data_IF_692391897453
#
_entry.id   IF_692391897453
#
_cell.length_a   1.000
_cell.length_b   1.000
_cell.length_c   1.000
_cell.angle_alpha   90.00
_cell.angle_beta   90.00
_cell.angle_gamma   90.00
#
_symmetry.space_group_name_H-M   'P 1'
#
loop_
_entity.id
_entity.type
_entity.pdbx_description
1 polymer ?
#
# COMPACT_ATOMS: atom_id res chain seq x y z
N UNK A 1 19.93 -21.63 -34.43
CA UNK A 1 19.40 -21.65 -32.74
C UNK A 1 18.45 -20.90 -32.29
N UNK A 2 16.80 -21.27 -32.22
CA UNK A 2 16.03 -20.43 -31.62
C UNK A 2 15.65 -21.48 -30.19
N UNK A 3 15.88 -20.00 -29.39
CA UNK A 3 15.65 -19.86 -27.99
C UNK A 3 13.98 -19.48 -28.06
N UNK A 4 13.81 -20.97 -26.66
CA UNK A 4 12.41 -20.33 -26.54
C UNK A 4 11.83 -19.97 -25.69
N UNK A 5 10.55 -19.18 -25.51
CA UNK A 5 10.17 -18.30 -24.48
C UNK A 5 10.17 -18.91 -23.86
N UNK A 6 11.01 -18.89 -22.75
CA UNK A 6 10.99 -18.98 -20.49
C UNK A 6 9.18 -19.10 -20.76
N UNK A 7 8.50 -19.72 -20.15
CA UNK A 7 7.42 -20.02 -19.64
C UNK A 7 7.27 -19.05 -18.27
N UNK A 8 6.70 -18.05 -17.93
CA UNK A 8 6.34 -17.35 -17.26
C UNK A 8 5.03 -17.83 -16.33
N UNK A 9 4.83 -19.22 -16.54
CA UNK A 9 4.04 -19.74 -15.66
C UNK A 9 4.74 -20.23 -14.21
N UNK A 10 5.10 -19.49 -13.86
CA UNK A 10 5.86 -19.58 -12.24
C UNK A 10 4.28 -19.23 -11.04
N UNK A 11 3.88 -20.56 -11.59
CA UNK A 11 2.77 -21.19 -10.20
C UNK A 11 2.91 -20.64 -8.78
N UNK A 12 2.15 -19.03 -8.33
CA UNK A 12 2.09 -18.49 -7.26
C UNK A 12 1.55 -19.96 -6.82
N UNK A 13 2.44 -20.62 -5.89
CA UNK A 13 1.55 -21.51 -4.78
C UNK A 13 1.37 -21.05 -3.24
N UNK A 14 0.00 -21.54 -4.01
CA UNK A 14 -1.14 -21.11 -2.80
C UNK A 14 -0.57 -20.73 -1.21
N UNK A 15 -0.39 -19.75 -0.75
CA UNK A 15 0.46 -19.35 0.50
C UNK A 15 -0.66 -19.59 1.66
N UNK A 16 -0.73 -20.49 2.06
CA UNK A 16 -1.54 -20.78 3.42
C UNK A 16 -0.95 -19.97 4.29
N UNK A 17 -2.15 -20.00 4.85
CA UNK A 17 -2.38 -18.92 6.25
C UNK A 17 -2.25 -19.42 7.20
N UNK A 18 -1.96 -19.62 8.95
CA UNK A 18 -1.82 -20.58 10.08
C UNK A 18 -2.53 -19.21 10.66
N UNK A 19 -3.58 -19.29 11.43
CA UNK A 19 -4.31 -18.56 12.38
C UNK A 19 -4.26 -18.85 13.30
N UNK A 20 -3.92 -17.99 14.51
CA UNK A 20 -3.79 -18.79 16.13
C UNK A 20 -4.01 -17.55 16.56
N UNK A 21 -5.24 -17.67 17.55
CA UNK A 21 -6.59 -16.99 18.30
C UNK A 21 -5.51 -16.88 19.63
N UNK A 22 -5.25 -16.38 20.62
CA UNK A 22 -4.92 -16.39 21.69
C UNK A 22 -5.86 -16.58 22.84
N UNK A 23 -7.34 -16.62 22.43
CA UNK A 23 -8.13 -16.42 23.65
C UNK A 23 -9.57 -17.30 22.90
N UNK A 24 -10.82 -17.53 23.15
CA UNK A 24 -11.77 -18.04 23.01
C UNK A 24 -12.41 -16.61 22.08
N UNK A 25 -12.55 -15.55 22.73
CA UNK A 25 -13.46 -14.23 21.99
C UNK A 25 -12.46 -14.00 20.95
N UNK A 26 -10.81 -14.23 20.72
CA UNK A 26 -10.28 -13.95 19.98
C UNK A 26 -10.49 -14.89 18.61
N UNK A 27 -11.01 -16.26 19.03
CA UNK A 27 -11.01 -16.99 17.92
C UNK A 27 -12.62 -17.17 17.41
N UNK A 28 -13.42 -16.59 18.24
CA UNK A 28 -14.85 -16.34 17.62
C UNK A 28 -14.53 -14.79 16.77
N UNK A 29 -14.58 -13.91 16.86
CA UNK A 29 -13.43 -12.79 16.06
C UNK A 29 -13.41 -13.30 14.86
N UNK A 30 -12.09 -13.80 14.69
CA UNK A 30 -11.04 -14.40 13.58
C UNK A 30 -12.74 -15.93 12.87
N UNK A 31 -13.31 -16.03 13.59
CA UNK A 31 -14.34 -16.91 13.02
C UNK A 31 -15.41 -16.54 11.97
N UNK A 32 -16.00 -15.34 13.22
CA UNK A 32 -16.97 -14.57 12.21
C UNK A 32 -16.62 -13.81 10.95
N UNK A 33 -14.76 -13.49 11.20
CA UNK A 33 -14.32 -12.73 9.53
C UNK A 33 -14.24 -13.74 8.61
N UNK A 34 -13.50 -15.14 8.83
CA UNK A 34 -13.69 -16.15 8.04
C UNK A 34 -14.84 -16.67 7.29
N UNK A 35 -15.92 -16.40 7.90
CA UNK A 35 -17.55 -16.44 7.56
C UNK A 35 -17.97 -15.96 6.72
N UNK A 36 -17.33 -14.07 6.38
CA UNK A 36 -17.65 -13.78 5.74
C UNK A 36 -16.83 -13.62 4.21
N UNK A 37 -15.49 -14.64 4.34
CA UNK A 37 -14.85 -14.74 3.10
C UNK A 37 -15.58 -15.78 2.37
N UNK A 38 -15.19 -15.92 0.82
CA UNK A 38 -15.51 -16.86 0.16
C UNK A 38 -14.74 -18.24 0.30
N UNK A 39 -15.71 -18.72 0.07
CA UNK A 39 -15.21 -20.63 0.62
C UNK A 39 -13.88 -20.81 -0.07
N UNK A 40 -13.40 -20.17 -1.29
CA UNK A 40 -11.92 -20.78 -1.71
C UNK A 40 -11.06 -20.08 -1.26
N UNK A 41 -11.25 -18.02 -0.68
CA UNK A 41 -10.21 -17.70 0.08
C UNK A 41 -10.29 -18.38 1.19
N UNK A 42 -11.16 -18.64 2.15
CA UNK A 42 -11.42 -19.64 3.67
C UNK A 42 -10.76 -21.15 3.82
N UNK A 43 -10.44 -21.87 2.59
CA UNK A 43 -9.54 -23.15 2.19
C UNK A 43 -7.95 -22.91 2.55
N UNK A 44 -7.89 -21.66 2.40
CA UNK A 44 -6.11 -21.02 2.67
C UNK A 44 -5.53 -20.85 4.17
N UNK A 45 -6.91 -20.23 5.17
CA UNK A 45 -6.63 -20.18 5.83
C UNK A 45 -7.54 -20.97 7.01
N UNK A 46 -6.07 -21.40 8.03
CA UNK A 46 -6.30 -22.77 8.83
C UNK A 46 -6.13 -21.94 10.31
N UNK A 47 -7.30 -21.83 10.96
CA UNK A 47 -7.69 -21.25 12.72
C UNK A 47 -7.30 -22.56 13.62
N UNK A 48 -6.57 -22.06 14.74
CA UNK A 48 -6.16 -22.68 15.71
C UNK A 48 -6.31 -21.63 16.67
N UNK A 49 -6.51 -22.64 17.92
CA UNK A 49 -6.70 -21.62 19.16
C UNK A 49 -5.37 -21.93 19.91
N UNK A 50 -4.65 -21.27 20.98
CA UNK A 50 -3.28 -21.56 21.44
C UNK A 50 -3.60 -23.00 22.20
N UNK A 51 -4.25 -23.10 23.11
CA UNK A 51 -5.10 -24.78 23.65
C UNK A 51 -4.36 -25.86 22.36
N UNK A 52 -5.25 -25.73 21.43
CA UNK A 52 -4.49 -27.06 20.64
C UNK A 52 -3.06 -27.10 19.70
N UNK A 53 -2.44 -25.93 20.45
CA UNK A 53 -1.11 -25.73 19.60
C UNK A 53 -0.33 -26.80 19.86
N UNK A 54 -0.41 -27.24 21.28
CA UNK A 54 0.57 -28.72 21.86
C UNK A 54 0.56 -29.85 21.43
N UNK A 55 -0.40 -30.03 20.20
CA UNK A 55 -0.55 -31.44 19.26
C UNK A 55 -0.02 -31.05 17.88
N UNK A 56 0.31 -29.96 17.26
CA UNK A 56 0.93 -29.97 15.83
C UNK A 56 2.16 -29.48 15.76
N UNK A 57 2.76 -29.62 16.57
CA UNK A 57 4.46 -28.71 16.27
C UNK A 57 5.22 -29.39 15.81
N UNK A 58 5.07 -30.77 15.15
CA UNK A 58 6.10 -31.76 14.17
C UNK A 58 6.25 -31.30 12.73
N UNK A 59 4.80 -30.75 12.25
CA UNK A 59 4.53 -30.85 10.63
C UNK A 59 4.56 -29.66 9.30
N UNK A 60 4.66 -28.50 10.39
CA UNK A 60 4.49 -27.47 9.24
C UNK A 60 5.93 -26.43 9.49
N UNK A 61 7.31 -26.97 8.93
CA UNK A 61 7.95 -26.11 8.73
C UNK A 61 8.45 -25.83 7.08
N UNK A 62 7.62 -25.92 6.30
CA UNK A 62 7.79 -25.21 5.34
C UNK A 62 6.30 -24.88 4.36
N UNK A 63 6.71 -23.48 4.43
CA UNK A 63 6.23 -21.96 3.47
C UNK A 63 4.63 -21.77 3.75
N UNK A 64 4.93 -21.68 5.07
CA UNK A 64 2.97 -21.35 5.85
C UNK A 64 3.36 -20.19 6.52
N UNK A 65 3.17 -19.08 6.09
CA UNK A 65 3.10 -18.01 6.84
C UNK A 65 1.54 -17.71 8.36
N UNK A 66 2.54 -17.88 9.40
CA UNK A 66 1.98 -17.93 11.02
C UNK A 66 1.17 -16.08 11.11
N UNK A 67 0.22 -15.99 11.66
CA UNK A 67 -0.55 -14.60 12.25
C UNK A 67 -1.21 -14.92 13.76
N UNK A 68 -0.27 -14.13 14.56
CA UNK A 68 -0.92 -14.40 15.63
C UNK A 68 -2.07 -13.27 15.73
N UNK A 69 -3.25 -13.46 16.70
CA UNK A 69 -4.24 -12.76 16.69
C UNK A 69 -4.46 -12.68 18.14
N UNK A 70 -4.59 -11.66 19.10
CA UNK A 70 -4.09 -11.48 20.18
C UNK A 70 -4.53 -10.26 21.21
N UNK A 71 -4.85 -9.78 22.27
CA UNK A 71 -4.96 -8.85 22.96
C UNK A 71 -3.50 -8.74 23.82
N UNK A 72 -3.10 -7.34 23.69
CA UNK A 72 -1.80 -7.34 24.82
C UNK A 72 -2.04 -7.88 25.85
N UNK A 73 -2.87 -8.11 27.18
CA UNK A 73 -3.36 -8.96 27.87
C UNK A 73 -2.88 -10.35 27.82
N UNK A 74 -3.29 -10.94 27.05
CA UNK A 74 -3.28 -12.69 27.17
C UNK A 74 -1.53 -12.88 26.87
N UNK A 75 -1.13 -12.13 26.58
CA UNK A 75 0.29 -12.38 26.20
C UNK A 75 1.08 -12.58 28.04
N UNK A 76 1.90 -13.78 27.87
CA UNK A 76 2.38 -14.14 28.94
C UNK A 76 2.92 -12.95 29.79
N UNK A 77 2.94 -12.33 31.23
CA UNK A 77 3.44 -11.10 31.76
C UNK A 77 5.31 -11.70 32.33
N UNK A 78 5.36 -13.21 32.90
CA UNK A 78 6.73 -13.75 33.08
C UNK A 78 6.81 -14.60 32.82
N UNK A 79 8.26 -15.58 32.02
CA UNK A 79 8.85 -15.64 31.05
C UNK A 79 8.81 -17.15 31.11
N UNK A 80 7.87 -17.63 30.31
CA UNK A 80 7.76 -18.99 30.18
C UNK A 80 8.78 -19.02 28.90
N UNK A 81 10.11 -19.45 29.25
CA UNK A 81 11.43 -19.79 28.98
C UNK A 81 11.05 -20.95 28.10
N UNK A 82 10.26 -21.46 27.68
CA UNK A 82 10.11 -22.93 27.51
C UNK A 82 8.77 -23.32 26.67
N UNK A 83 7.20 -22.35 26.34
CA UNK A 83 6.49 -23.37 25.75
C UNK A 83 6.17 -22.30 24.20
N UNK A 84 6.65 -21.50 24.00
CA UNK A 84 6.42 -20.65 22.49
C UNK A 84 7.37 -20.53 21.62
N UNK A 85 8.12 -21.38 21.39
CA UNK A 85 9.16 -21.09 20.10
C UNK A 85 8.47 -20.54 18.94
N UNK A 86 8.17 -19.25 19.38
CA UNK A 86 7.66 -17.86 17.93
C UNK A 86 8.59 -18.17 16.79
N UNK A 87 7.91 -18.51 15.71
CA UNK A 87 8.28 -18.85 14.80
C UNK A 87 9.11 -17.53 14.10
N UNK A 88 9.74 -17.85 13.72
CA UNK A 88 10.98 -16.61 12.94
C UNK A 88 10.44 -15.82 12.07
N UNK A 89 9.13 -15.88 11.28
CA UNK A 89 8.22 -15.94 10.11
C UNK A 89 7.00 -15.29 10.49
N UNK A 90 6.73 -15.33 11.91
CA UNK A 90 5.35 -14.81 12.63
C UNK A 90 4.80 -13.33 12.45
N UNK A 91 3.75 -13.19 12.16
CA UNK A 91 3.33 -11.76 12.74
C UNK A 91 2.21 -11.99 13.50
N UNK A 92 2.13 -10.50 14.28
CA UNK A 92 1.10 -10.59 15.43
C UNK A 92 0.59 -9.02 15.41
N UNK A 93 -0.87 -9.35 15.16
CA UNK A 93 -2.19 -8.27 15.36
C UNK A 93 -2.70 -8.26 16.72
N UNK A 94 -2.14 -7.33 17.29
CA UNK A 94 -2.51 -7.07 18.74
C UNK A 94 -3.07 -5.94 18.86
N UNK A 95 -4.67 -6.31 19.78
CA UNK A 95 -5.22 -5.24 20.00
C UNK A 95 -5.03 -5.07 21.54
N UNK A 96 -4.98 -3.78 21.98
CA UNK A 96 -4.42 -3.19 23.18
C UNK A 96 -5.72 -2.47 23.49
N UNK A 97 -6.02 -2.79 24.62
CA UNK A 97 -6.77 -2.67 25.91
C UNK A 97 -6.52 -1.50 27.06
N UNK A 98 -5.14 -1.23 27.42
CA UNK A 98 -4.46 -1.23 28.89
C UNK A 98 -3.29 -0.43 28.38
N UNK A 99 -2.81 -0.09 29.98
CA UNK A 99 -1.37 1.09 29.63
C UNK A 99 -0.13 0.35 28.33
N UNK A 100 -0.01 1.18 27.46
CA UNK A 100 1.05 1.09 26.39
C UNK A 100 2.35 0.27 26.99
N UNK A 101 3.02 1.04 27.83
CA UNK A 101 3.84 0.98 29.01
C UNK A 101 4.10 -0.74 29.11
N UNK A 102 2.84 -1.41 29.47
CA UNK A 102 2.83 -2.90 29.79
C UNK A 102 3.59 -3.14 28.01
N UNK A 103 3.42 -2.95 27.38
CA UNK A 103 4.02 -3.36 25.93
C UNK A 103 5.91 -3.72 25.96
N UNK A 104 5.97 -2.74 26.51
CA UNK A 104 7.43 -2.39 26.70
C UNK A 104 8.28 -3.93 26.87
N UNK A 105 7.84 -4.33 28.42
CA UNK A 105 8.41 -5.44 29.00
C UNK A 105 7.94 -6.99 28.27
N UNK A 106 6.91 -7.12 27.07
CA UNK A 106 6.38 -8.09 26.59
C UNK A 106 7.26 -8.14 25.14
N UNK A 107 7.14 -7.18 24.50
CA UNK A 107 8.06 -7.14 22.58
C UNK A 107 9.43 -7.83 22.76
N UNK A 108 10.35 -7.80 23.54
CA UNK A 108 11.64 -8.66 23.18
C UNK A 108 11.20 -10.33 23.57
N UNK A 109 10.04 -10.60 23.92
CA UNK A 109 9.07 -12.17 24.24
C UNK A 109 9.05 -12.42 22.35
N UNK A 110 8.43 -11.68 22.09
CA UNK A 110 7.37 -11.95 21.06
C UNK A 110 8.31 -12.36 19.75
N UNK A 111 9.86 -11.87 20.17
CA UNK A 111 11.08 -12.55 19.09
C UNK A 111 10.98 -11.74 18.14
N UNK A 112 10.14 -9.97 18.18
CA UNK A 112 9.50 -9.01 16.94
C UNK A 112 11.14 -8.62 16.50
N UNK A 113 11.85 -8.80 15.43
CA UNK A 113 13.18 -7.78 15.19
C UNK A 113 12.60 -6.63 14.00
N UNK A 114 11.83 -7.13 13.88
CA UNK A 114 11.26 -6.08 12.63
C UNK A 114 9.62 -5.81 12.64
N UNK A 115 9.44 -4.17 12.44
CA UNK A 115 7.84 -3.22 12.58
C UNK A 115 7.01 -3.89 12.02
N UNK A 116 7.45 -4.90 10.89
CA UNK A 116 6.61 -5.18 9.73
C UNK A 116 5.76 -6.52 9.76
N UNK A 117 6.30 -7.15 11.17
CA UNK A 117 5.85 -8.48 12.08
C UNK A 117 4.66 -7.95 12.88
N UNK A 118 4.54 -6.98 13.40
CA UNK A 118 3.80 -6.37 14.43
C UNK A 118 2.83 -5.25 13.76
N UNK A 119 1.67 -5.21 14.59
CA UNK A 119 0.06 -4.34 14.54
C UNK A 119 -0.09 -4.27 15.51
N UNK A 120 -0.37 -2.69 16.46
CA UNK A 120 -0.75 -2.82 17.70
C UNK A 120 -2.15 -2.18 17.19
N UNK A 121 -3.00 -2.14 16.83
CA UNK A 121 -4.77 -1.71 17.28
C UNK A 121 -5.17 -1.72 18.21
N UNK A 122 -5.95 -0.21 18.66
CA UNK A 122 -6.88 -0.14 19.33
C UNK A 122 -8.01 -1.02 19.47
N UNK A 123 -8.25 -1.48 20.45
CA UNK A 123 -9.78 -2.41 21.13
C UNK A 123 -10.51 -1.08 20.80
N UNK A 124 -11.64 -1.54 19.69
CA UNK A 124 -12.40 -1.13 19.06
C UNK A 124 -13.40 -1.76 19.89
N UNK A 125 -14.80 -1.31 19.47
CA UNK A 125 -15.82 -2.38 19.55
C UNK A 125 -15.93 -3.83 18.32
N UNK A 126 -16.99 -4.96 18.88
CA UNK A 126 -16.86 -6.12 18.46
C UNK A 126 -16.43 -6.30 17.37
N UNK A 127 -17.37 -5.37 16.39
CA UNK A 127 -17.50 -5.20 14.71
C UNK A 127 -16.27 -4.87 13.96
N UNK A 128 -15.71 -3.79 14.90
CA UNK A 128 -14.71 -3.39 13.75
C UNK A 128 -13.54 -3.52 14.09
N UNK A 129 -13.31 -4.79 15.14
CA UNK A 129 -12.61 -5.90 15.36
C UNK A 129 -12.49 -7.07 14.07
N UNK A 130 -13.62 -6.97 14.31
CA UNK A 130 -13.72 -8.34 13.00
C UNK A 130 -13.88 -7.93 11.85
N UNK A 131 -14.39 -6.53 11.25
CA UNK A 131 -13.61 -5.91 10.37
C UNK A 131 -12.46 -5.60 9.80
N UNK A 132 -11.63 -5.48 10.53
CA UNK A 132 -9.59 -5.50 10.54
C UNK A 132 -9.43 -6.68 10.69
N UNK A 133 -10.16 -7.81 11.38
CA UNK A 133 -9.19 -9.07 11.14
C UNK A 133 -9.64 -9.71 9.69
N UNK A 134 -11.36 -9.53 9.28
CA UNK A 134 -11.43 -9.48 8.12
C UNK A 134 -11.03 -9.10 6.53
N UNK A 135 -10.92 -7.83 6.69
CA UNK A 135 -9.94 -6.93 5.41
C UNK A 135 -8.20 -7.67 5.72
N UNK A 136 -7.95 -7.92 6.07
CA UNK A 136 -6.75 -8.85 7.21
C UNK A 136 -6.45 -10.10 6.27
N UNK A 137 -7.40 -10.68 6.26
CA UNK A 137 -7.70 -12.53 6.01
C UNK A 137 -8.13 -12.58 4.37
N UNK A 138 -8.80 -11.73 4.01
CA UNK A 138 -9.42 -11.12 2.16
C UNK A 138 -7.48 -10.79 1.83
N UNK A 139 -6.96 -9.55 2.18
CA UNK A 139 -5.79 -9.23 1.44
C UNK A 139 -4.47 -10.36 1.88
N UNK A 140 -4.34 -11.09 2.95
CA UNK A 140 -3.38 -12.11 3.09
C UNK A 140 -4.11 -13.79 2.01
N UNK A 141 -5.14 -13.70 1.19
CA UNK A 141 -5.54 -15.15 0.58
C UNK A 141 -6.09 -14.54 -0.94
N UNK A 142 -5.79 -13.08 -1.32
CA UNK A 142 -6.24 -12.49 -2.48
C UNK A 142 -3.89 -12.84 -3.30
N UNK A 143 -4.14 -13.74 -4.18
CA UNK A 143 -2.74 -14.04 -5.24
C UNK A 143 -2.78 -12.77 -6.28
N UNK A 144 -3.99 -11.87 -6.55
CA UNK A 144 -3.71 -11.27 -7.40
C UNK A 144 -3.14 -9.85 -6.86
N UNK A 145 -2.66 -9.60 -5.99
CA UNK A 145 -2.26 -8.19 -5.33
C UNK A 145 -3.29 -7.04 -4.98
N UNK A 146 -4.31 -7.34 -4.51
CA UNK A 146 -5.23 -6.07 -4.27
C UNK A 146 -4.70 -6.11 -2.83
N UNK A 147 -4.33 -5.09 -2.44
CA UNK A 147 -4.14 -4.68 -1.22
C UNK A 147 -5.11 -3.71 -0.02
N UNK A 148 -5.98 -4.63 0.45
CA UNK A 148 -6.65 -3.74 1.12
C UNK A 148 -5.99 -3.13 2.27
N UNK A 149 -6.95 -1.57 2.57
CA UNK A 149 -6.16 -1.01 3.86
C UNK A 149 -6.57 -1.59 4.67
N UNK A 150 -6.25 -2.77 5.55
CA UNK A 150 -6.09 -3.05 6.56
C UNK A 150 -6.53 -2.22 7.82
N UNK A 151 -6.38 -1.67 8.29
CA UNK A 151 -6.05 -0.10 9.62
C UNK A 151 -5.66 1.02 8.73
N UNK A 152 -6.20 1.65 9.29
CA UNK A 152 -5.51 2.97 8.81
C UNK A 152 -5.84 4.26 10.42
N UNK A 153 -4.08 5.22 10.54
CA UNK A 153 -4.76 6.35 11.67
C UNK A 153 -3.60 7.41 11.25
N UNK A 154 -4.23 8.09 12.30
CA UNK A 154 -3.25 9.47 12.08
C UNK A 154 -2.42 9.47 13.11
N UNK A 155 -1.16 9.93 12.80
CA UNK A 155 0.24 9.92 13.95
C UNK A 155 0.99 11.16 13.28
N UNK A 156 1.03 11.79 14.55
CA UNK A 156 1.66 13.33 14.31
C UNK A 156 0.74 14.15 13.10
N UNK A 157 1.55 14.57 12.22
CA UNK A 157 1.31 15.16 10.83
C UNK A 157 1.37 14.14 9.33
N UNK A 158 0.74 12.68 9.75
CA UNK A 158 0.65 12.09 9.06
C UNK A 158 -0.33 11.00 8.81
N UNK A 159 -0.74 10.41 7.90
CA UNK A 159 -1.81 9.58 7.49
C UNK A 159 -1.26 8.51 7.52
N UNK A 160 -1.15 7.13 8.22
CA UNK A 160 -0.66 5.82 8.12
C UNK A 160 -1.52 4.90 7.68
N UNK A 161 -1.72 3.84 6.45
CA UNK A 161 -2.51 2.93 5.75
C UNK A 161 -1.48 1.50 6.24
N UNK A 162 -2.17 1.05 6.78
CA UNK A 162 -1.67 -0.46 6.91
C UNK A 162 -2.19 -1.17 6.16
N UNK A 163 -1.19 -2.52 5.24
CA UNK A 163 -1.56 -3.46 4.17
C UNK A 163 -1.62 -4.85 4.85
N UNK A 164 -1.90 -5.72 4.55
CA UNK A 164 -1.99 -6.97 4.63
C UNK A 164 -0.84 -7.83 4.48
N UNK A 165 0.30 -6.84 4.24
CA UNK A 165 1.74 -7.39 4.01
C UNK A 165 2.54 -6.91 5.65
N UNK A 166 1.69 -6.21 6.39
CA UNK A 166 1.91 -4.91 7.03
C UNK A 166 3.05 -4.09 6.81
N UNK A 167 2.72 -3.64 5.76
CA UNK A 167 3.60 -2.79 5.04
C UNK A 167 2.90 -1.28 5.77
N UNK A 168 3.68 -0.01 5.93
CA UNK A 168 3.02 1.48 5.90
C UNK A 168 3.40 1.54 4.95
N UNK A 169 2.18 2.73 4.64
CA UNK A 169 1.70 3.86 3.68
C UNK A 169 2.42 4.99 4.40
N UNK A 170 2.97 5.94 4.33
CA UNK A 170 3.14 6.83 4.91
C UNK A 170 2.80 8.54 4.19
N UNK A 171 1.56 9.09 4.37
CA UNK A 171 1.00 10.07 3.82
C UNK A 171 0.90 11.39 4.47
N UNK A 172 1.98 12.37 4.48
CA UNK A 172 1.40 13.74 4.92
C UNK A 172 0.24 14.45 4.90
N UNK A 173 -0.42 14.89 5.50
CA UNK A 173 -1.42 15.61 6.19
C UNK A 173 -1.76 16.82 5.11
N UNK A 174 -0.44 17.07 5.16
CA UNK A 174 -0.21 18.75 4.42
C UNK A 174 -0.42 18.31 2.46
N UNK A 175 -0.55 17.24 2.14
CA UNK A 175 -0.99 16.56 1.06
C UNK A 175 -2.61 16.39 0.52
N UNK A 176 -2.81 15.95 1.91
CA UNK A 176 -4.43 15.12 1.85
C UNK A 176 -5.26 16.94 2.00
N UNK A 177 -4.64 18.13 2.24
CA UNK A 177 -5.22 19.42 3.12
C UNK A 177 -5.66 20.16 1.98
N UNK A 178 -5.34 19.87 0.39
CA UNK A 178 -6.19 20.31 -0.80
C UNK A 178 -7.39 19.69 -1.05
N UNK A 179 -7.85 18.15 -0.82
CA UNK A 179 -8.71 17.41 -1.08
C UNK A 179 -9.66 16.94 0.00
N UNK A 180 -9.33 17.43 1.52
CA UNK A 180 -9.96 16.98 2.22
C UNK A 180 -10.23 18.58 3.45
N UNK A 181 -9.13 19.71 3.14
CA UNK A 181 -8.92 20.66 3.82
C UNK A 181 -8.04 19.95 5.39
N UNK A 182 -7.97 21.56 6.25
CA UNK A 182 -6.79 21.93 7.06
C UNK A 182 -6.93 21.21 8.40
N UNK A 183 -8.15 20.85 9.02
CA UNK A 183 -8.37 20.30 10.39
C UNK A 183 -7.95 18.94 10.40
N UNK A 184 -7.03 19.15 11.16
CA UNK A 184 -6.26 17.54 11.85
C UNK A 184 -7.57 16.58 12.23
N UNK A 185 -8.40 17.43 13.32
CA UNK A 185 -9.45 16.35 13.43
C UNK A 185 -10.50 15.94 12.71
N UNK A 186 -10.95 16.88 11.87
CA UNK A 186 -11.57 16.16 10.78
C UNK A 186 -10.84 15.50 9.81
N UNK A 187 -9.73 15.32 9.19
CA UNK A 187 -9.23 14.58 8.71
C UNK A 187 -8.58 13.06 9.54
N UNK A 188 -8.54 13.24 11.10
CA UNK A 188 -9.04 11.79 11.95
C UNK A 188 -10.16 11.35 11.73
N UNK A 189 -11.31 11.79 11.15
CA UNK A 189 -12.59 11.47 11.25
C UNK A 189 -12.85 10.71 9.97
N UNK A 190 -12.41 10.03 9.81
CA UNK A 190 -12.61 9.08 8.48
C UNK A 190 -12.77 7.59 8.67
N UNK A 191 -13.85 6.97 7.55
CA UNK A 191 -14.00 5.71 7.94
C UNK A 191 -13.46 4.37 6.89
N UNK A 192 -13.24 3.59 7.74
CA UNK A 192 -12.80 2.35 6.57
C UNK A 192 -13.66 1.69 6.21
N UNK A 193 -13.92 1.82 4.58
CA UNK A 193 -14.83 0.94 3.79
C UNK A 193 -14.96 -0.48 4.57
N UNK A 194 -15.89 -1.39 4.33
CA UNK A 194 -15.62 -2.46 5.27
C UNK A 194 -14.76 -4.00 4.27
N UNK A 195 -14.90 -3.77 2.83
CA UNK A 195 -13.48 -4.54 2.18
C UNK A 195 -12.54 -3.67 2.22
N UNK A 196 -12.10 -2.70 2.89
CA UNK A 196 -10.78 -1.52 3.02
C UNK A 196 -10.59 -1.02 1.64
N UNK A 197 -11.33 -1.03 0.87
CA UNK A 197 -10.96 -0.98 -0.86
C UNK A 197 -10.32 1.03 -0.44
N UNK A 198 -11.53 1.86 0.06
CA UNK A 198 -11.58 3.44 0.61
C UNK A 198 -11.23 3.63 1.83
N UNK A 199 -10.87 4.80 2.08
CA UNK A 199 -10.98 5.58 3.25
C UNK A 199 -12.33 6.77 3.02
N UNK A 200 -13.34 7.03 3.96
CA UNK A 200 -14.38 7.65 3.25
C UNK A 200 -13.97 8.43 4.51
N UNK A 201 -14.14 10.55 4.19
CA UNK A 201 -14.15 11.76 4.81
C UNK A 201 -15.74 11.96 4.57
N UNK A 202 -16.70 11.65 5.40
CA UNK A 202 -17.96 12.05 5.58
C UNK A 202 -18.04 13.67 5.34
N UNK A 203 -17.74 14.51 5.88
CA UNK A 203 -17.24 16.16 5.80
C UNK A 203 -16.88 16.37 4.53
N UNK A 204 -16.00 16.36 3.76
CA UNK A 204 -15.69 16.54 2.48
C UNK A 204 -16.58 15.92 1.23
N UNK A 205 -17.03 14.26 1.32
CA UNK A 205 -17.72 13.53 1.06
C UNK A 205 -16.24 12.81 -0.48
N UNK A 206 -15.53 12.36 0.18
CA UNK A 206 -14.22 11.96 -0.41
C UNK A 206 -14.09 10.66 -0.25
N UNK A 207 -13.80 10.08 -1.12
CA UNK A 207 -13.61 8.43 -1.14
C UNK A 207 -11.89 8.16 -1.45
N UNK A 208 -10.81 7.69 -0.70
CA UNK A 208 -9.77 7.73 -1.56
C UNK A 208 -8.72 5.88 -0.80
N UNK A 209 -9.07 5.78 -2.29
CA UNK A 209 -8.30 4.49 -2.18
C UNK A 209 -6.29 4.42 -2.17
N UNK A 210 -6.31 2.96 -1.86
CA UNK A 210 -4.61 2.74 -1.60
C UNK A 210 -3.65 3.08 -3.03
N UNK A 211 -4.66 3.12 -3.91
CA UNK A 211 -3.70 3.88 -5.74
C UNK A 211 -3.44 5.17 -5.06
N UNK A 212 -5.00 5.49 -5.24
CA UNK A 212 -5.00 7.38 -4.59
C UNK A 212 -4.09 7.91 -3.79
N UNK A 213 -3.76 7.44 -2.84
CA UNK A 213 -3.29 7.32 -2.07
C UNK A 213 -1.50 7.42 -2.31
N UNK A 214 -1.27 6.29 -3.28
CA UNK A 214 0.37 5.99 -3.34
C UNK A 214 0.42 7.45 -4.59
N UNK A 215 -0.52 7.79 -5.50
CA UNK A 215 -0.28 8.91 -6.05
C UNK A 215 -0.01 10.48 -5.52
N UNK A 216 -0.47 10.37 -4.43
CA UNK A 216 -0.04 11.56 -3.15
C UNK A 216 1.09 11.63 -2.81
N UNK A 217 1.38 10.39 -2.54
CA UNK A 217 2.72 10.22 -2.00
C UNK A 217 3.69 10.01 -2.63
N UNK A 218 3.73 9.70 -3.83
CA UNK A 218 4.55 8.87 -5.42
C UNK A 218 4.29 9.71 -6.11
N UNK A 219 4.88 11.14 -6.76
CA UNK A 219 4.81 11.98 -8.21
C UNK A 219 4.67 10.57 -9.03
N UNK A 220 5.66 9.64 -8.95
CA UNK A 220 5.92 8.70 -10.35
C UNK A 220 4.79 8.20 -10.52
N UNK A 221 4.22 7.71 -9.64
CA UNK A 221 2.93 6.67 -9.50
C UNK A 221 1.43 7.27 -10.06
N UNK A 222 1.58 8.96 -9.59
CA UNK A 222 0.88 10.03 -10.46
C UNK A 222 0.98 9.80 -11.98
N UNK A 223 2.01 9.97 -12.10
CA UNK A 223 2.50 10.18 -13.68
C UNK A 223 1.97 8.78 -14.70
N UNK A 224 2.52 8.31 -13.80
CA UNK A 224 2.06 6.67 -14.32
C UNK A 224 0.50 6.27 -14.70
N UNK A 225 -0.20 6.59 -13.73
CA UNK A 225 -1.82 6.57 -13.94
C UNK A 225 -2.25 7.80 -14.64
N UNK A 226 -1.55 8.72 -15.25
CA UNK A 226 -2.39 9.59 -15.85
C UNK A 226 -1.51 8.77 -17.48
N UNK A 227 -0.61 8.04 -17.77
CA UNK A 227 -0.15 7.48 -18.32
C UNK A 227 -1.22 6.40 -19.52
N UNK A 228 -2.38 5.80 -18.75
CA UNK A 228 -2.87 5.52 -19.17
C UNK A 228 -3.81 5.79 -20.78
N UNK A 229 -3.76 6.83 -20.80
CA UNK A 229 -4.16 7.14 -22.59
C UNK A 229 -2.40 7.50 -23.37
N UNK A 230 -2.74 7.19 -24.68
CA UNK A 230 -2.15 7.37 -26.11
C UNK A 230 -1.81 8.51 -26.07
N UNK A 231 -2.75 9.49 -25.83
CA UNK A 231 -2.57 11.03 -26.09
C UNK A 231 -1.92 11.22 -24.90
N UNK A 232 -2.03 11.50 -23.48
CA UNK A 232 -1.08 11.42 -22.91
C UNK A 232 0.46 11.36 -22.98
N UNK A 233 0.73 9.64 -23.13
CA UNK A 233 1.85 9.64 -23.52
C UNK A 233 2.66 10.41 -24.63
N UNK A 234 1.71 10.97 -25.60
CA UNK A 234 2.20 11.64 -26.58
C UNK A 234 2.63 13.46 -26.28
N UNK A 235 1.78 14.02 -25.54
CA UNK A 235 2.34 15.12 -24.78
C UNK A 235 3.29 14.88 -23.81
N UNK A 236 3.03 13.93 -22.65
CA UNK A 236 4.07 13.95 -22.01
C UNK A 236 5.13 13.38 -22.22
N UNK A 237 5.41 13.08 -23.54
CA UNK A 237 6.55 12.36 -24.39
C UNK A 237 7.54 13.81 -24.84
N UNK A 238 6.22 14.86 -25.42
CA UNK A 238 6.92 15.99 -26.40
C UNK A 238 7.36 17.11 -24.95
N UNK A 239 6.91 17.35 -23.47
CA UNK A 239 7.16 17.74 -22.89
C UNK A 239 8.70 17.23 -22.10
N UNK A 240 8.75 16.33 -21.84
CA UNK A 240 10.31 15.86 -21.51
C UNK A 240 11.16 15.96 -22.80
N UNK A 241 10.94 15.54 -24.01
CA UNK A 241 11.86 16.45 -25.38
C UNK A 241 11.46 17.86 -25.06
N UNK A 242 11.11 18.54 -25.05
CA UNK A 242 11.24 20.00 -25.02
C UNK A 242 12.39 20.37 -23.98
N UNK A 243 11.86 20.01 -22.58
CA UNK A 243 12.43 19.98 -21.53
C UNK A 243 14.37 19.65 -21.70
N UNK A 244 14.17 18.81 -22.38
CA UNK A 244 16.14 17.60 -22.75
C UNK A 244 17.09 18.66 -23.72
N UNK A 245 15.78 19.18 -25.06
CA UNK A 245 15.91 20.26 -25.52
C UNK A 245 16.80 21.12 -25.78
N UNK A 246 16.18 21.95 -24.42
CA UNK A 246 16.40 23.42 -23.80
C UNK A 246 17.74 23.14 -23.01
N UNK A 247 18.20 22.27 -22.48
CA UNK A 247 18.85 21.82 -21.44
C UNK A 247 20.09 21.26 -22.15
N UNK A 248 19.72 21.35 -23.63
CA UNK A 248 21.02 20.85 -24.28
C UNK A 248 21.32 19.22 -24.56
N UNK A 249 21.02 18.49 -23.41
CA UNK A 249 21.29 17.38 -23.36
C UNK A 249 20.89 16.33 -24.57
N UNK A 250 21.73 15.31 -25.45
CA UNK A 250 21.74 14.50 -26.26
C UNK A 250 20.91 13.08 -25.89
N UNK A 251 20.24 12.55 -26.52
CA UNK A 251 19.67 11.50 -26.51
C UNK A 251 20.50 10.78 -25.84
N UNK A 252 22.00 10.31 -26.21
CA UNK A 252 22.84 9.65 -25.99
C UNK A 252 23.25 9.73 -24.56
N UNK A 253 22.99 10.84 -23.82
CA UNK A 253 24.13 11.51 -22.73
C UNK A 253 23.12 11.34 -21.44
N UNK A 254 21.75 10.27 -21.44
CA UNK A 254 20.97 10.02 -20.08
C UNK A 254 21.17 8.66 -19.79
N UNK A 255 22.11 8.62 -18.40
CA UNK A 255 22.55 7.21 -18.31
C UNK A 255 21.44 6.26 -18.56
N UNK A 256 22.02 4.77 -17.83
CA UNK A 256 20.88 4.04 -18.10
C UNK A 256 20.13 3.97 -18.67
N UNK A 257 19.34 4.71 -19.61
CA UNK A 257 18.47 4.77 -21.03
C UNK A 257 18.65 4.54 -22.19
N UNK A 258 18.90 3.51 -23.19
CA UNK A 258 19.50 3.58 -24.72
C UNK A 258 18.95 5.23 -25.40
N UNK A 259 19.33 5.39 -26.66
CA UNK A 259 18.91 6.59 -27.10
C UNK A 259 17.43 6.51 -28.01
N UNK A 260 17.49 4.81 -28.29
CA UNK A 260 15.94 4.16 -29.01
C UNK A 260 15.17 4.33 -27.67
N UNK A 261 15.64 3.29 -26.88
CA UNK A 261 14.17 3.41 -25.76
C UNK A 261 13.63 5.06 -24.83
N UNK A 262 14.77 6.26 -25.18
CA UNK A 262 14.07 7.52 -24.50
C UNK A 262 13.80 8.06 -26.02
N UNK A 263 13.58 8.07 -27.39
CA UNK A 263 13.38 8.18 -28.25
C UNK A 263 12.21 8.08 -28.73
N UNK A 264 11.67 6.66 -27.98
CA UNK A 264 10.20 5.75 -28.08
C UNK A 264 9.32 6.71 -26.82
N UNK A 265 10.06 6.80 -26.06
CA UNK A 265 9.45 7.59 -24.72
C UNK A 265 8.80 9.67 -24.89
N UNK A 266 9.88 9.78 -26.23
CA UNK A 266 9.69 11.03 -26.53
C UNK A 266 8.59 10.94 -27.55
N UNK A 267 8.27 9.92 -28.00
CA UNK A 267 7.43 10.07 -29.14
C UNK A 267 5.74 9.52 -28.68
N UNK A 268 5.96 9.19 -27.55
CA UNK A 268 4.57 8.51 -26.92
C UNK A 268 4.33 7.13 -27.05
N UNK A 269 5.18 6.79 -27.51
CA UNK A 269 5.57 4.93 -28.21
C UNK A 269 5.35 3.86 -27.06
N UNK A 270 6.19 4.58 -25.65
CA UNK A 270 6.42 3.91 -24.45
C UNK A 270 6.15 4.62 -23.46
N UNK A 271 5.23 4.50 -22.00
CA UNK A 271 4.83 5.34 -20.94
C UNK A 271 6.41 5.31 -20.77
N UNK A 272 6.59 6.43 -20.13
CA UNK A 272 8.17 6.97 -18.93
C UNK A 272 8.22 6.85 -17.59
N UNK A 273 8.65 5.56 -18.22
CA UNK A 273 8.80 4.92 -16.41
C UNK A 273 9.23 5.26 -15.18
N UNK A 274 8.88 4.91 -13.85
CA UNK A 274 10.27 5.51 -13.04
C UNK A 274 11.15 5.53 -13.61
N UNK A 275 12.12 4.70 -13.60
CA UNK A 275 13.71 4.47 -14.15
C UNK A 275 13.44 5.85 -15.17
N UNK A 276 13.12 5.75 -15.94
CA UNK A 276 13.13 6.71 -17.21
C UNK A 276 13.11 7.94 -16.65
N UNK A 277 12.50 8.00 -15.91
CA UNK A 277 12.13 9.61 -15.48
C UNK A 277 13.43 10.37 -14.11
N UNK A 278 13.24 9.02 -13.27
CA UNK A 278 14.98 9.24 -12.28
C UNK A 278 16.12 9.59 -13.55
N UNK A 279 16.62 8.58 -14.19
CA UNK A 279 18.04 8.60 -15.03
C UNK A 279 17.66 9.94 -15.87
N UNK A 280 16.38 10.73 -16.24
CA UNK A 280 16.56 11.85 -17.07
C UNK A 280 16.69 13.28 -16.04
N UNK A 281 16.06 12.87 -14.61
CA UNK A 281 16.09 14.12 -13.31
C UNK A 281 17.63 14.30 -13.14
N UNK A 282 18.45 13.27 -12.95
CA UNK A 282 19.80 13.21 -12.90
C UNK A 282 21.04 13.28 -14.08
N UNK A 283 20.57 13.14 -15.22
CA UNK A 283 20.67 14.03 -16.67
C UNK A 283 20.80 15.02 -16.30
N UNK A 284 19.59 15.94 -15.98
CA UNK A 284 19.51 16.96 -15.63
C UNK A 284 20.05 17.85 -14.46
N UNK A 285 20.57 17.31 -13.49
CA UNK A 285 21.20 17.62 -12.32
C UNK A 285 20.63 17.72 -11.32
N UNK A 286 18.96 17.35 -11.46
CA UNK A 286 17.77 17.68 -10.66
C UNK A 286 17.18 17.03 -9.72
N UNK A 287 16.76 17.45 -8.68
CA UNK A 287 15.49 16.28 -8.02
C UNK A 287 14.36 15.63 -8.92
N UNK A 288 14.54 14.22 -8.67
CA UNK A 288 12.79 14.01 -9.33
C UNK A 288 11.77 14.76 -9.13
N UNK A 289 11.61 15.62 -8.02
CA UNK A 289 10.49 16.37 -7.84
C UNK A 289 10.27 17.37 -8.33
N UNK A 290 11.55 17.95 -8.84
CA UNK A 290 11.86 19.65 -9.33
C UNK A 290 11.48 19.25 -10.84
N UNK A 291 12.24 17.56 -11.25
CA UNK A 291 11.93 17.88 -12.55
C UNK A 291 10.50 17.87 -13.08
N UNK A 292 9.80 16.74 -12.33
CA UNK A 292 8.26 16.27 -12.42
C UNK A 292 7.43 17.84 -12.28
N UNK A 293 7.50 18.68 -11.39
CA UNK A 293 7.00 20.08 -11.37
C UNK A 293 7.49 20.94 -12.77
N UNK A 294 8.82 20.48 -13.30
CA UNK A 294 8.94 21.36 -14.59
C UNK A 294 8.37 20.62 -15.61
N UNK A 295 8.01 19.29 -15.61
CA UNK A 295 7.36 18.37 -17.00
C UNK A 295 5.83 19.12 -16.77
N UNK A 296 5.23 18.98 -15.78
CA UNK A 296 3.75 18.99 -15.19
C UNK A 296 3.70 20.87 -15.47
N UNK A 297 4.36 21.42 -15.34
CA UNK A 297 4.13 22.78 -15.89
C UNK A 297 4.33 22.81 -17.44
N UNK A 298 5.40 22.54 -18.09
CA UNK A 298 5.16 22.51 -19.55
C UNK A 298 3.68 21.58 -20.18
N UNK A 299 3.76 20.71 -18.91
CA UNK A 299 1.90 19.75 -19.76
C UNK A 299 0.81 21.36 -19.72
N UNK A 300 0.87 21.37 -18.73
CA UNK A 300 -0.23 22.41 -18.59
C UNK A 300 -0.08 23.91 -19.80
N UNK A 301 0.97 24.03 -20.37
CA UNK A 301 1.08 25.02 -21.34
C UNK A 301 0.99 24.40 -23.02
N UNK A 302 0.80 23.17 -23.15
CA UNK A 302 0.44 22.28 -24.20
C UNK A 302 -0.72 22.00 -24.24
N UNK A 303 -1.71 22.21 -23.06
CA UNK A 303 -2.89 22.34 -22.83
C UNK A 303 -3.51 22.97 -24.27
N UNK A 304 -4.88 21.65 -25.47
CA UNK A 304 -5.10 22.88 -26.17
C UNK A 304 -6.10 23.58 -25.92
N UNK A 305 -5.67 24.59 -27.16
CA UNK A 305 -5.62 26.11 -27.50
C UNK A 305 -7.71 26.33 -27.23
N UNK A 306 -8.31 25.11 -27.26
CA UNK A 306 -9.98 25.14 -27.61
C UNK A 306 -10.65 25.53 -25.99
N UNK A 307 -9.93 25.44 -25.44
CA UNK A 307 -10.82 26.43 -23.87
C UNK A 307 -10.53 28.07 -24.20
N UNK A 308 -9.69 28.45 -24.88
CA UNK A 308 -9.60 30.01 -24.68
C UNK A 308 -10.04 30.45 -26.23
N UNK A 309 -11.05 29.78 -26.65
CA UNK A 309 -11.91 30.57 -27.81
C UNK A 309 -13.32 30.24 -27.39
N UNK A 310 -13.39 29.63 -26.24
CA UNK A 310 -14.94 29.13 -25.54
C UNK A 310 -15.09 30.43 -24.95
N UNK A 311 -14.23 31.34 -24.13
CA UNK A 311 -14.79 32.38 -23.05
C UNK A 311 -14.90 33.61 -23.91
N UNK A 312 -14.35 33.70 -25.50
CA UNK A 312 -14.59 35.16 -26.14
C UNK A 312 -15.94 35.36 -27.18
N UNK A 313 -16.26 33.83 -26.92
CA UNK A 313 -17.34 33.69 -28.08
C UNK A 313 -19.10 34.33 -27.12
N UNK A 314 -18.58 33.79 -25.72
CA UNK A 314 -19.27 34.39 -24.24
C UNK A 314 -19.58 35.48 -23.89
N UNK A 315 -18.43 36.47 -24.62
CA UNK A 315 -18.96 38.43 -24.37
C UNK A 315 -19.25 38.69 -25.36
N UNK A 316 -19.99 38.47 -26.38
CA UNK A 316 -20.49 39.18 -27.82
C UNK A 316 -21.57 38.51 -27.97
N UNK A 317 -22.82 38.57 -27.27
CA UNK A 317 -24.15 37.65 -27.38
C UNK A 317 -24.72 38.61 -26.10
#
# INVERSE_FOLDING_TARGET
MATKPEDRSRQTARRRVHVIATNAAYEKLCRTSLNRLPPQHRKQIHLQTVSSQKQTSSQRAQACQTLYVSRLADLPQKGARGEHKVESNAKHLLFVSGPIEAMAARLPRLGIRSPHRLHLAAEREEENVAGLIYRLFSGMTHADGSQPIVDAWVEQDNLVLLSPAFDRMVVPLEKLSPLIGTDSKKIAAFDIDEDGVFLYWPHADVHLGREQFRQIVDPVAAVAAQQKSQEFNRRYGAAIRELREESGLRQSDVPGITARHLRRVEHGGSPATSGVLRALADAHGRSLDDYLKQLATRLRQQAPENARHRSKRRNRS
#
